data_IF_122429961228
#
_entry.id   IF_122429961228
#
_cell.length_a   1.000
_cell.length_b   1.000
_cell.length_c   1.000
_cell.angle_alpha   90.00
_cell.angle_beta   90.00
_cell.angle_gamma   90.00
#
_symmetry.space_group_name_H-M   'P 1'
#
loop_
_entity.id
_entity.type
_entity.pdbx_description
1 polymer ?
#
# COMPACT_ATOMS: atom_id res chain seq x y z
N UNK A 1 -9.25 -13.10 -19.53
CA UNK A 1 -10.25 -13.17 -18.54
C UNK A 1 -11.74 -13.98 -19.91
N UNK A 2 -11.71 -15.23 -19.92
CA UNK A 2 -12.44 -15.92 -20.90
C UNK A 2 -13.86 -15.50 -20.01
N UNK A 3 -14.54 -14.62 -20.96
CA UNK A 3 -15.84 -14.24 -21.13
C UNK A 3 -17.15 -15.43 -22.13
N UNK A 4 -17.33 -15.53 -21.19
CA UNK A 4 -18.47 -16.94 -21.48
C UNK A 4 -20.04 -16.66 -21.46
N UNK A 5 -20.02 -16.34 -23.33
CA UNK A 5 -20.83 -15.33 -23.82
C UNK A 5 -22.26 -15.89 -23.60
N UNK A 6 -22.88 -17.10 -22.97
CA UNK A 6 -23.36 -17.69 -23.36
C UNK A 6 -24.50 -17.81 -21.43
N UNK A 7 -23.67 -17.50 -20.83
CA UNK A 7 -24.53 -17.04 -19.17
C UNK A 7 -23.90 -15.54 -18.77
N UNK A 8 -24.20 -14.57 -20.17
CA UNK A 8 -24.23 -13.02 -19.85
C UNK A 8 -25.40 -12.56 -19.21
N UNK A 9 -26.84 -13.49 -19.54
CA UNK A 9 -27.84 -13.16 -19.63
C UNK A 9 -28.18 -13.48 -17.54
N UNK A 10 -27.29 -14.70 -16.91
CA UNK A 10 -27.32 -14.68 -15.87
C UNK A 10 -26.89 -14.09 -15.04
N UNK A 11 -25.38 -13.10 -15.05
CA UNK A 11 -25.24 -12.61 -14.64
C UNK A 11 -25.74 -10.94 -14.67
N UNK A 12 -26.29 -10.30 -15.65
CA UNK A 12 -27.32 -9.14 -16.10
C UNK A 12 -28.21 -9.54 -14.71
N UNK A 13 -29.36 -10.39 -15.00
CA UNK A 13 -30.28 -10.89 -13.82
C UNK A 13 -29.73 -11.18 -12.30
N UNK A 14 -28.39 -10.90 -11.96
CA UNK A 14 -28.52 -10.82 -10.34
C UNK A 14 -28.01 -9.03 -9.86
N UNK A 15 -29.18 -8.46 -9.99
CA UNK A 15 -29.14 -7.35 -9.31
C UNK A 15 -28.82 -7.63 -7.87
N UNK A 16 -27.12 -7.15 -7.85
CA UNK A 16 -27.11 -7.10 -6.16
C UNK A 16 -27.10 -5.83 -6.12
N UNK A 17 -27.56 -5.64 -4.60
CA UNK A 17 -28.11 -4.60 -3.90
C UNK A 17 -26.70 -3.88 -3.18
N UNK A 18 -26.65 -2.83 -3.53
CA UNK A 18 -25.52 -1.50 -3.18
C UNK A 18 -24.85 -1.90 -1.83
N UNK A 19 -25.45 -2.67 -0.72
CA UNK A 19 -25.41 -3.34 0.89
C UNK A 19 -24.79 -5.19 0.26
N UNK A 20 -25.17 -5.42 -0.63
CA UNK A 20 -24.46 -6.83 -0.55
C UNK A 20 -23.09 -6.71 -1.73
N UNK A 21 -22.60 -5.35 -2.71
CA UNK A 21 -21.65 -4.95 -3.15
C UNK A 21 -20.62 -4.80 -2.14
N UNK A 22 -20.72 -3.56 -0.84
CA UNK A 22 -20.26 -3.36 -0.31
C UNK A 22 -20.13 -4.15 0.63
N UNK A 23 -20.93 -5.19 1.33
CA UNK A 23 -20.39 -6.50 2.21
C UNK A 23 -19.19 -7.33 1.49
N UNK A 24 -19.62 -7.41 -0.15
CA UNK A 24 -18.84 -8.36 -0.21
C UNK A 24 -17.00 -7.68 -0.73
N UNK A 25 -16.86 -6.29 -0.98
CA UNK A 25 -15.94 -5.10 -1.01
C UNK A 25 -15.23 -5.49 0.43
N UNK A 26 -16.02 -5.36 1.32
CA UNK A 26 -15.27 -5.41 3.05
C UNK A 26 -15.13 -7.28 2.87
N UNK A 27 -15.48 -8.08 3.04
CA UNK A 27 -15.15 -9.36 2.96
C UNK A 27 -14.14 -9.43 2.11
N UNK A 28 -13.93 -8.99 1.03
CA UNK A 28 -12.60 -9.49 0.19
C UNK A 28 -11.60 -8.52 0.72
N UNK A 29 -11.56 -7.46 1.09
CA UNK A 29 -10.75 -6.10 2.15
C UNK A 29 -9.98 -7.05 3.54
N UNK A 30 -10.86 -7.56 3.76
CA UNK A 30 -10.43 -8.23 5.29
C UNK A 30 -9.54 -9.46 4.76
N UNK A 31 -10.02 -10.55 3.64
CA UNK A 31 -8.81 -11.70 2.87
C UNK A 31 -7.81 -11.21 2.81
N UNK A 32 -7.91 -10.31 1.90
CA UNK A 32 -6.45 -9.58 1.43
C UNK A 32 -5.98 -9.26 2.57
N UNK A 33 -6.61 -8.55 3.43
CA UNK A 33 -5.41 -8.12 4.86
C UNK A 33 -4.96 -9.07 5.29
N UNK A 34 -5.99 -10.30 6.13
CA UNK A 34 -6.00 -11.89 6.26
C UNK A 34 -3.98 -12.59 5.78
N UNK A 35 -4.36 -12.04 3.97
CA UNK A 35 -3.04 -12.91 3.25
C UNK A 35 -1.75 -12.53 3.49
N UNK A 36 -2.32 -10.45 3.22
CA UNK A 36 -0.75 -9.99 3.46
C UNK A 36 0.01 -10.06 4.86
N UNK A 37 -0.87 -10.10 6.74
CA UNK A 37 -0.40 -10.09 7.47
C UNK A 37 0.29 -11.67 7.72
N UNK A 38 -0.48 -12.57 7.24
CA UNK A 38 -0.03 -14.00 7.22
C UNK A 38 1.55 -14.12 6.23
N UNK A 39 1.47 -13.69 5.35
CA UNK A 39 2.84 -13.69 4.64
C UNK A 39 3.56 -12.39 5.22
N UNK A 40 3.33 -11.64 6.02
CA UNK A 40 4.36 -10.90 6.99
C UNK A 40 5.27 -11.24 7.95
N UNK A 41 4.08 -12.02 8.89
CA UNK A 41 4.27 -13.15 9.84
C UNK A 41 5.78 -13.84 10.05
N UNK A 42 6.05 -14.00 8.47
CA UNK A 42 7.49 -14.77 8.58
C UNK A 42 8.44 -13.92 7.58
N UNK A 43 8.53 -13.14 7.35
CA UNK A 43 9.20 -11.96 6.65
C UNK A 43 10.21 -10.95 7.19
N UNK A 44 10.94 -10.55 7.10
CA UNK A 44 11.28 -8.91 7.31
C UNK A 44 11.14 -8.19 6.21
N UNK A 45 10.54 -6.81 6.67
CA UNK A 45 10.23 -6.13 5.73
C UNK A 45 10.44 -4.60 5.68
N UNK A 46 10.12 -3.70 4.88
CA UNK A 46 10.38 -2.71 4.89
C UNK A 46 8.95 -1.74 4.09
N UNK A 47 9.17 -0.47 4.63
CA UNK A 47 7.98 -0.09 4.47
C UNK A 47 7.79 1.00 3.05
N UNK A 48 7.33 0.98 1.77
CA UNK A 48 8.29 2.08 0.89
C UNK A 48 6.78 3.42 0.72
N UNK A 49 7.20 4.64 0.58
CA UNK A 49 6.12 5.54 0.47
C UNK A 49 6.69 6.30 -0.83
N UNK A 50 5.06 6.57 -1.39
CA UNK A 50 5.58 6.87 -3.12
C UNK A 50 4.49 8.58 -3.12
N UNK A 51 5.26 9.18 -3.90
CA UNK A 51 3.96 10.16 -3.96
C UNK A 51 3.39 9.86 -5.62
N UNK A 52 1.74 9.48 -5.13
CA UNK A 52 1.27 9.47 -6.84
C UNK A 52 0.27 10.83 -6.78
N UNK A 53 -0.74 11.13 -7.50
CA UNK A 53 -1.32 11.91 -7.91
C UNK A 53 -2.40 11.29 -8.63
N UNK A 54 -3.95 11.69 -7.78
CA UNK A 54 -4.99 10.96 -7.96
C UNK A 54 -5.73 11.65 -9.61
N UNK A 55 -6.84 11.46 -10.22
CA UNK A 55 -6.92 11.32 -11.53
C UNK A 55 -7.55 13.23 -11.59
N UNK A 56 -7.31 14.19 -10.59
CA UNK A 56 -7.97 15.39 -10.37
C UNK A 56 -6.57 15.88 -10.04
N UNK A 57 -5.51 15.44 -10.46
CA UNK A 57 -3.64 16.20 -9.90
C UNK A 57 -3.41 16.33 -8.37
N UNK A 58 -4.52 15.64 -7.58
CA UNK A 58 -4.10 15.83 -6.31
C UNK A 58 -3.44 14.92 -5.64
N UNK A 59 -2.31 15.28 -4.93
CA UNK A 59 -1.05 14.46 -4.31
C UNK A 59 -1.66 13.28 -3.15
N UNK A 60 -1.67 12.50 -3.38
CA UNK A 60 -1.47 11.21 -2.26
C UNK A 60 -0.13 10.09 -1.78
N UNK A 61 0.12 10.04 -1.00
CA UNK A 61 1.04 9.61 -0.55
C UNK A 61 0.30 7.46 -0.70
N UNK A 62 0.86 6.76 -1.53
CA UNK A 62 1.36 5.58 -1.69
C UNK A 62 1.70 4.34 -0.63
N UNK A 63 1.58 4.00 0.20
CA UNK A 63 2.40 2.96 0.99
C UNK A 63 2.01 1.85 0.66
N UNK A 64 3.64 0.94 0.21
CA UNK A 64 3.49 -0.13 0.31
C UNK A 64 4.26 -0.85 1.05
N UNK A 65 4.50 -2.12 1.52
CA UNK A 65 5.29 -3.43 1.76
C UNK A 65 6.33 -3.70 1.11
N UNK A 66 7.41 -3.79 1.26
CA UNK A 66 8.26 -4.62 0.53
C UNK A 66 9.22 -5.70 1.29
N UNK A 67 9.23 -6.97 0.79
CA UNK A 67 10.03 -8.22 1.39
C UNK A 67 10.64 -8.87 0.59
N UNK A 68 11.41 -9.73 1.41
CA UNK A 68 11.89 -10.56 0.39
C UNK A 68 11.48 -12.44 0.90
N UNK A 69 10.66 -13.29 0.06
CA UNK A 69 10.37 -14.70 0.79
C UNK A 69 11.60 -15.38 1.03
N UNK A 70 10.93 -16.79 1.88
CA UNK A 70 12.40 -17.20 2.38
C UNK A 70 12.61 -18.19 1.01
N UNK A 71 11.87 -18.14 -0.02
CA UNK A 71 12.10 -18.57 -1.50
C UNK A 71 13.01 -17.89 -2.72
N UNK A 72 13.81 -16.42 -1.50
CA UNK A 72 13.91 -15.07 -2.88
C UNK A 72 13.11 -14.54 -3.79
N UNK A 73 12.22 -14.64 -3.12
CA UNK A 73 10.88 -14.02 -3.81
C UNK A 73 10.72 -12.34 -2.93
N UNK A 74 10.81 -11.34 -4.04
CA UNK A 74 10.17 -9.64 -4.19
C UNK A 74 8.67 -9.97 -3.95
N UNK A 75 8.09 -9.66 -2.55
CA UNK A 75 7.18 -9.29 -2.17
C UNK A 75 6.48 -7.94 -2.28
N UNK A 76 6.04 -7.01 -2.99
CA UNK A 76 5.61 -5.67 -3.12
C UNK A 76 4.35 -6.15 -2.96
N UNK A 77 3.25 -5.53 -1.68
CA UNK A 77 1.55 -5.27 -1.61
C UNK A 77 1.54 -3.80 -0.90
N UNK A 78 0.45 -3.37 -2.08
CA UNK A 78 0.21 -1.92 -1.51
C UNK A 78 -0.84 -2.09 -0.42
N UNK A 79 -1.04 -1.09 0.37
CA UNK A 79 -1.28 -1.09 1.75
C UNK A 79 -2.91 -0.07 1.58
N UNK A 80 -2.31 1.47 1.39
CA UNK A 80 -3.54 2.55 1.03
C UNK A 80 -2.45 3.30 0.63
N UNK A 81 -3.54 4.57 0.35
CA UNK A 81 -3.68 5.71 -0.06
C UNK A 81 -4.04 6.76 1.33
N UNK A 82 -2.58 7.93 1.22
CA UNK A 82 -3.08 9.00 2.12
C UNK A 82 -3.35 9.78 1.31
N UNK A 83 -4.92 10.83 1.00
CA UNK A 83 -4.56 11.86 0.22
C UNK A 83 -3.98 13.32 1.15
N UNK A 84 -3.20 13.96 0.21
CA UNK A 84 -2.59 15.17 0.60
C UNK A 84 -3.45 16.15 0.56
N UNK A 85 -4.14 16.63 1.71
CA UNK A 85 -5.08 18.12 0.88
C UNK A 85 -3.94 19.46 1.53
N UNK A 86 -3.95 20.03 0.96
CA UNK A 86 -3.20 21.10 0.41
C UNK A 86 -2.43 21.60 1.59
N UNK A 87 -4.06 22.29 2.89
CA UNK A 87 -3.65 22.85 3.91
C UNK A 87 -2.31 22.00 5.19
N UNK A 88 -2.66 20.75 5.27
CA UNK A 88 -2.07 19.72 5.74
C UNK A 88 -0.74 19.97 6.27
N UNK A 89 0.09 20.75 7.38
CA UNK A 89 1.46 20.44 7.62
C UNK A 89 2.14 19.50 6.93
N UNK A 90 2.88 19.23 5.84
CA UNK A 90 3.93 17.88 5.94
C UNK A 90 4.46 16.96 7.06
N UNK A 91 5.07 17.70 8.82
CA UNK A 91 4.83 16.47 9.79
C UNK A 91 3.83 15.98 10.27
N UNK A 92 2.38 16.29 10.05
CA UNK A 92 1.02 15.44 10.93
C UNK A 92 0.76 14.21 9.19
N UNK A 93 0.92 14.84 8.33
CA UNK A 93 1.07 13.64 6.96
C UNK A 93 1.96 12.59 7.89
N UNK A 94 3.12 12.97 7.73
CA UNK A 94 3.90 11.87 8.35
C UNK A 94 3.50 11.23 9.98
N UNK A 95 3.06 11.95 10.79
CA UNK A 95 2.68 10.80 11.71
C UNK A 95 1.39 10.39 11.44
N UNK A 96 0.36 11.14 10.87
CA UNK A 96 -0.58 9.73 10.63
C UNK A 96 -0.33 8.65 9.73
N UNK A 97 0.79 8.92 9.27
CA UNK A 97 1.23 7.52 8.35
C UNK A 97 1.69 7.07 9.45
N UNK A 98 3.00 6.76 10.14
CA UNK A 98 3.32 6.70 11.90
C UNK A 98 1.96 5.79 12.31
N UNK A 99 1.00 6.75 13.03
CA UNK A 99 -0.14 6.22 13.35
C UNK A 99 -1.02 5.26 12.31
N UNK A 100 -1.17 5.16 11.40
CA UNK A 100 -2.01 4.56 10.80
C UNK A 100 -1.30 3.06 10.53
N UNK A 101 0.41 3.08 10.41
CA UNK A 101 1.89 1.89 10.66
C UNK A 101 1.42 1.02 11.99
N UNK A 102 0.92 2.26 12.59
CA UNK A 102 0.83 1.37 14.03
C UNK A 102 -0.61 0.67 14.73
N UNK A 103 -1.42 1.26 13.64
CA UNK A 103 -2.89 0.73 13.73
C UNK A 103 -2.68 -1.03 13.20
N UNK A 104 -1.56 -0.94 12.29
CA UNK A 104 -1.49 -2.44 11.63
C UNK A 104 -1.39 -3.09 12.54
N UNK A 105 -1.55 -4.59 12.52
CA UNK A 105 -1.11 -5.49 13.11
C UNK A 105 -0.01 -6.16 12.92
N UNK A 106 1.00 -5.58 12.51
CA UNK A 106 2.59 -6.11 11.75
C UNK A 106 3.27 -6.27 12.76
N UNK A 107 4.11 -7.05 12.86
CA UNK A 107 5.12 -7.31 13.50
C UNK A 107 6.54 -6.58 13.60
N UNK A 108 6.20 -5.30 13.87
CA UNK A 108 7.57 -4.22 14.30
C UNK A 108 8.69 -4.64 14.37
N UNK A 109 8.93 -5.61 15.21
CA UNK A 109 10.23 -6.47 15.51
C UNK A 109 10.44 -6.63 14.06
N UNK A 110 10.10 -6.95 12.74
CA UNK A 110 10.86 -7.73 11.51
C UNK A 110 10.95 -6.23 10.95
N UNK A 111 10.10 -4.80 11.21
CA UNK A 111 10.46 -3.91 10.18
C UNK A 111 11.98 -3.36 9.85
N UNK A 112 12.43 -3.76 8.95
CA UNK A 112 13.88 -3.13 8.59
C UNK A 112 13.65 -1.54 8.41
N UNK A 113 13.17 -1.08 8.00
CA UNK A 113 13.08 0.26 7.74
C UNK A 113 11.81 0.83 6.54
N UNK A 114 12.21 2.14 6.62
CA UNK A 114 10.78 3.08 5.59
C UNK A 114 11.84 3.39 4.67
N UNK A 115 11.61 3.52 3.14
CA UNK A 115 11.91 3.94 2.29
C UNK A 115 11.22 5.03 1.35
N UNK A 116 11.46 6.32 1.01
CA UNK A 116 10.78 7.22 0.49
C UNK A 116 11.64 7.71 -1.06
N UNK A 117 10.71 7.38 -1.98
CA UNK A 117 11.66 7.95 -3.23
C UNK A 117 11.91 8.95 -3.54
N UNK A 118 11.93 9.83 -2.52
CA UNK A 118 12.03 11.77 -3.01
C UNK A 118 10.54 12.51 -2.74
N UNK A 119 9.66 11.88 -1.97
CA UNK A 119 8.48 12.46 -1.53
C UNK A 119 8.91 13.70 -1.15
N UNK A 120 8.25 14.85 -1.95
CA UNK A 120 8.72 16.23 -1.15
C UNK A 120 7.89 16.35 -0.13
N UNK A 121 7.17 15.77 0.47
CA UNK A 121 6.19 15.77 1.48
C UNK A 121 6.78 15.38 2.91
N UNK A 122 7.45 14.15 2.40
CA UNK A 122 8.24 13.50 3.48
C UNK A 122 9.96 13.78 3.86
N UNK A 123 10.34 14.61 2.56
CA UNK A 123 11.89 14.83 2.18
C UNK A 123 12.29 15.71 3.53
N UNK A 124 11.11 16.64 3.98
CA UNK A 124 12.14 17.79 5.06
C UNK A 124 12.43 17.52 6.53
N UNK A 125 11.58 16.08 7.33
CA UNK A 125 11.74 15.33 7.89
C UNK A 125 12.82 14.48 8.63
N UNK A 126 13.86 14.50 7.58
CA UNK A 126 15.29 13.67 7.44
C UNK A 126 15.65 13.83 8.93
N UNK A 127 15.45 14.55 9.78
CA UNK A 127 16.09 14.48 11.11
C UNK A 127 15.90 13.39 11.80
N UNK A 128 14.62 12.86 11.54
CA UNK A 128 14.16 11.44 12.78
C UNK A 128 13.78 10.02 11.77
N UNK A 129 14.79 9.99 10.50
CA UNK A 129 14.84 9.09 10.10
C UNK A 129 16.25 8.24 8.73
N UNK A 130 16.69 8.40 9.54
CA UNK A 130 18.44 8.19 8.79
C UNK A 130 17.90 6.74 7.91
N UNK A 131 17.95 6.68 6.94
CA UNK A 131 18.00 5.81 5.73
C UNK A 131 19.07 5.42 5.65
N UNK A 132 19.37 4.56 6.34
CA UNK A 132 21.43 3.30 5.83
C UNK A 132 20.30 2.42 6.27
N UNK A 133 20.10 2.16 4.83
CA UNK A 133 20.40 1.18 3.89
C UNK A 133 20.04 1.24 2.16
N UNK A 134 21.72 0.65 1.55
CA UNK A 134 22.04 1.41 0.41
C UNK A 134 20.99 0.76 -0.64
N UNK A 135 21.05 2.30 -1.79
CA UNK A 135 20.74 1.71 -2.76
C UNK A 135 21.06 0.27 -3.48
N UNK A 136 20.08 -0.38 -3.02
CA UNK A 136 19.87 -1.14 -4.01
C UNK A 136 18.73 -1.69 -4.55
N UNK A 137 18.80 -1.38 -6.22
CA UNK A 137 17.22 -0.84 -6.95
C UNK A 137 17.24 -0.06 -6.95
N UNK A 138 18.10 1.24 -8.11
CA UNK A 138 17.86 1.82 -9.11
C UNK A 138 17.11 1.40 -10.34
N UNK A 139 15.89 0.94 -10.10
CA UNK A 139 15.06 0.27 -11.51
C UNK A 139 13.97 1.72 -11.00
N UNK A 140 14.12 2.87 -12.23
CA UNK A 140 13.22 3.55 -12.61
C UNK A 140 12.30 2.66 -13.34
N UNK A 141 10.58 2.86 -12.67
CA UNK A 141 9.17 2.01 -12.62
C UNK A 141 9.23 2.38 -14.93
N UNK A 142 9.52 2.14 -15.19
CA UNK A 142 9.14 2.40 -16.72
C UNK A 142 8.11 1.36 -16.98
N UNK A 143 6.72 1.64 -17.00
CA UNK A 143 5.95 1.40 -17.72
C UNK A 143 6.28 1.22 -19.63
N UNK A 144 6.37 0.69 -20.12
CA UNK A 144 6.76 0.02 -21.61
C UNK A 144 6.42 -1.29 -21.71
#
# INVERSE_FOLDING_TARGET
TAYCPEKKFLFETISLSPRTVTRRVVEMSADVKNQLTNALCELHFTIAVDESTDLNDTAQLAVFVRGVTSAFQIFEEFILLIPMEVTVPRADIFQALLKMISEMKFDFSKLIGVTTDGAPAIEGQKKRLSCTTASIYRKPWNHT
#
